data_IF_935203924843
#
_entry.id   IF_935203924843
#
_cell.length_a   1.000
_cell.length_b   1.000
_cell.length_c   1.000
_cell.angle_alpha   90.00
_cell.angle_beta   90.00
_cell.angle_gamma   90.00
#
_symmetry.space_group_name_H-M   'P 1'
#
loop_
_entity.id
_entity.type
_entity.pdbx_description
1 polymer ?
#
# COMPACT_ATOMS: atom_id res chain seq x y z
N UNK A 1 13.91 15.12 -24.22
CA UNK A 1 14.46 14.36 -23.12
C UNK A 1 13.42 13.51 -23.03
N UNK A 2 13.37 12.31 -22.77
CA UNK A 2 12.81 10.89 -22.81
C UNK A 2 12.30 10.88 -21.05
N UNK A 3 11.76 10.49 -20.45
CA UNK A 3 11.32 10.40 -18.94
C UNK A 3 11.83 9.11 -18.50
N UNK A 4 12.37 9.41 -17.57
CA UNK A 4 13.52 8.06 -16.82
C UNK A 4 12.42 7.31 -16.27
N UNK A 5 11.66 5.81 -16.72
CA UNK A 5 10.94 4.96 -15.53
C UNK A 5 11.69 4.98 -14.52
N UNK A 6 11.07 4.57 -13.38
CA UNK A 6 11.48 3.99 -12.14
C UNK A 6 12.07 2.48 -12.19
N UNK A 7 13.12 2.65 -11.51
CA UNK A 7 13.66 1.15 -11.27
C UNK A 7 12.75 0.25 -10.79
N UNK A 8 12.65 -1.04 -11.26
CA UNK A 8 11.74 -2.34 -11.67
C UNK A 8 12.11 -2.60 -10.22
N UNK A 9 13.17 -2.59 -9.10
CA UNK A 9 13.43 -3.08 -8.05
C UNK A 9 13.68 -2.49 -6.84
N UNK A 10 12.31 -2.57 -5.83
CA UNK A 10 12.41 -2.06 -4.90
C UNK A 10 13.42 -2.69 -3.84
N UNK A 11 14.34 -2.83 -3.52
CA UNK A 11 15.09 -3.51 -2.60
C UNK A 11 14.88 -3.88 -1.17
N UNK A 12 13.44 -3.09 -0.37
CA UNK A 12 12.09 -3.57 0.47
C UNK A 12 11.58 -5.23 -0.19
N UNK A 13 11.70 -5.17 -1.35
CA UNK A 13 10.57 -6.23 -1.87
C UNK A 13 12.06 -7.56 -2.24
N UNK A 14 12.76 -7.27 -2.64
CA UNK A 14 14.20 -7.94 -2.28
C UNK A 14 14.27 -8.70 -1.19
N UNK A 15 14.35 -7.87 -0.61
CA UNK A 15 15.06 -8.15 1.39
C UNK A 15 14.12 -9.27 1.70
N UNK A 16 12.46 -8.68 1.43
CA UNK A 16 11.53 -9.64 2.33
C UNK A 16 11.65 -10.72 1.19
N UNK A 17 11.65 -11.20 -0.06
CA UNK A 17 11.47 -12.27 -1.27
C UNK A 17 12.93 -13.11 -0.89
N UNK A 18 14.17 -12.60 -0.05
CA UNK A 18 14.92 -13.51 0.16
C UNK A 18 14.95 -14.35 1.79
N UNK A 19 13.95 -13.30 2.40
CA UNK A 19 13.91 -13.87 4.02
C UNK A 19 12.81 -14.65 3.71
N UNK A 20 12.11 -15.08 2.54
CA UNK A 20 11.10 -16.22 2.06
C UNK A 20 11.28 -17.24 1.64
N UNK A 21 13.01 -16.91 0.76
CA UNK A 21 13.73 -18.19 0.38
C UNK A 21 13.47 -17.82 -1.24
N UNK A 22 12.91 -17.14 -1.71
CA UNK A 22 12.73 -16.67 -3.28
C UNK A 22 13.86 -16.01 -3.79
N UNK A 23 14.74 -15.47 -3.62
CA UNK A 23 15.76 -14.58 -4.02
C UNK A 23 16.96 -15.43 -4.76
N UNK A 24 17.38 -14.88 -6.16
CA UNK A 24 18.31 -15.37 -6.29
C UNK A 24 19.93 -14.88 -5.63
N UNK A 25 20.01 -15.50 -4.33
CA UNK A 25 21.08 -15.67 -3.96
C UNK A 25 22.30 -15.42 -4.75
N UNK A 26 23.74 -14.99 -4.68
CA UNK A 26 24.81 -15.32 -5.30
C UNK A 26 25.03 -16.52 -4.93
N UNK A 27 25.96 -17.40 -6.20
CA UNK A 27 25.76 -18.60 -6.08
C UNK A 27 26.53 -18.88 -5.32
N UNK A 28 26.23 -20.40 -4.30
CA UNK A 28 27.15 -20.85 -2.90
C UNK A 28 28.15 -21.52 -4.16
N UNK A 29 29.46 -20.74 -4.10
CA UNK A 29 31.00 -21.65 -4.12
C UNK A 29 30.82 -22.67 -3.63
N UNK A 30 31.12 -23.69 -3.98
CA UNK A 30 30.88 -25.00 -3.51
C UNK A 30 32.41 -25.23 -1.96
N UNK A 31 31.62 -25.19 -0.80
CA UNK A 31 32.73 -25.97 -0.15
C UNK A 31 31.95 -27.54 0.09
N UNK A 32 33.15 -27.76 0.26
CA UNK A 32 33.39 -29.48 0.27
C UNK A 32 32.82 -30.40 1.33
N UNK A 33 31.66 -30.95 0.48
CA UNK A 33 31.24 -31.80 1.49
C UNK A 33 32.00 -33.24 1.10
N UNK A 34 33.35 -33.54 2.03
CA UNK A 34 33.89 -34.42 2.21
C UNK A 34 34.19 -34.80 3.79
N UNK A 35 33.41 -35.19 4.37
CA UNK A 35 33.20 -36.59 5.39
C UNK A 35 32.75 -37.61 5.00
N UNK A 36 33.59 -38.04 4.07
CA UNK A 36 33.67 -39.61 4.39
C UNK A 36 34.43 -40.24 5.42
N UNK A 37 33.25 -40.55 6.06
CA UNK A 37 33.21 -41.59 6.99
C UNK A 37 34.62 -42.75 6.96
N UNK A 38 35.69 -42.81 6.89
CA UNK A 38 36.45 -44.04 7.16
C UNK A 38 35.97 -44.62 8.01
N UNK A 39 35.51 -45.46 7.92
CA UNK A 39 35.61 -46.74 8.32
C UNK A 39 36.31 -47.80 7.59
N UNK A 40 37.99 -47.66 7.50
CA UNK A 40 38.82 -48.95 7.81
C UNK A 40 38.36 -50.00 8.98
N UNK A 41 37.94 -51.08 7.63
CA UNK A 41 37.79 -52.55 8.04
C UNK A 41 39.01 -53.46 7.62
N UNK A 42 39.04 -53.88 8.97
CA UNK A 42 40.37 -54.83 9.15
C UNK A 42 39.51 -56.53 9.28
N UNK A 43 39.76 -57.58 8.70
CA UNK A 43 39.30 -58.66 8.93
C UNK A 43 40.31 -59.57 8.48
N UNK A 44 40.65 -61.36 8.91
CA UNK A 44 40.34 -61.95 10.18
C UNK A 44 40.62 -62.97 10.80
N UNK A 45 40.33 -63.03 12.28
CA UNK A 45 41.03 -64.30 12.72
C UNK A 45 40.16 -65.18 13.31
N UNK A 46 39.41 -66.71 13.38
CA UNK A 46 38.75 -66.79 13.86
C UNK A 46 38.45 -67.49 15.30
N UNK A 47 37.11 -68.08 15.85
CA UNK A 47 36.88 -68.89 16.98
C UNK A 47 36.47 -68.04 17.72
N UNK A 48 34.96 -68.44 17.78
CA UNK A 48 34.01 -68.95 18.62
C UNK A 48 32.69 -68.76 18.02
N UNK A 49 32.17 -70.11 17.24
CA UNK A 49 31.17 -70.46 16.25
C UNK A 49 29.60 -69.68 17.54
N UNK A 50 29.70 -69.63 18.98
CA UNK A 50 28.79 -69.46 19.67
C UNK A 50 28.39 -67.86 19.83
N UNK A 51 29.52 -67.31 19.32
CA UNK A 51 29.84 -65.83 19.95
C UNK A 51 29.28 -64.93 18.66
N UNK A 52 29.80 -65.30 17.69
CA UNK A 52 29.25 -64.36 16.35
C UNK A 52 27.83 -65.08 16.16
N UNK A 53 27.13 -65.83 16.51
CA UNK A 53 25.06 -65.64 16.35
C UNK A 53 24.67 -64.50 17.55
N UNK A 54 25.51 -64.72 18.35
CA UNK A 54 25.31 -63.59 19.45
C UNK A 54 25.37 -61.88 19.01
N UNK A 55 26.41 -61.66 18.50
CA UNK A 55 26.84 -60.64 17.48
C UNK A 55 25.66 -60.49 16.79
N UNK A 56 25.63 -61.38 15.38
CA UNK A 56 24.84 -60.88 14.44
C UNK A 56 23.36 -60.65 15.22
N UNK A 57 22.79 -61.35 15.87
CA UNK A 57 21.71 -60.84 16.88
C UNK A 57 21.33 -59.74 17.20
N UNK A 58 22.49 -59.20 18.00
CA UNK A 58 22.49 -57.80 18.95
C UNK A 58 22.72 -56.68 17.25
N UNK A 59 23.13 -56.91 16.44
CA UNK A 59 23.00 -56.60 15.30
C UNK A 59 21.71 -56.19 14.88
N UNK A 60 21.83 -57.25 14.48
CA UNK A 60 19.96 -57.26 13.88
C UNK A 60 18.61 -56.27 14.82
N UNK A 61 19.00 -56.67 15.81
CA UNK A 61 18.23 -55.78 16.90
C UNK A 61 18.60 -54.32 16.84
N UNK A 62 20.05 -53.60 16.85
CA UNK A 62 20.54 -52.11 16.85
C UNK A 62 19.67 -52.10 15.43
N UNK A 63 19.43 -52.66 14.63
CA UNK A 63 19.09 -52.28 13.17
C UNK A 63 17.40 -52.13 13.14
N UNK A 64 17.14 -53.07 13.93
CA UNK A 64 15.54 -52.69 13.98
C UNK A 64 15.32 -51.22 14.92
N UNK A 65 15.61 -51.27 15.90
CA UNK A 65 15.67 -50.03 16.70
C UNK A 65 15.76 -48.95 15.88
N UNK A 66 16.56 -48.75 15.12
CA UNK A 66 17.09 -47.37 14.44
C UNK A 66 16.25 -47.03 13.22
N UNK A 67 15.43 -48.27 13.02
CA UNK A 67 13.84 -48.32 12.09
C UNK A 67 13.49 -47.68 12.31
N UNK A 68 12.97 -48.15 13.69
CA UNK A 68 11.78 -47.58 14.25
C UNK A 68 11.97 -46.17 14.12
N UNK A 69 13.30 -45.74 15.09
CA UNK A 69 13.14 -44.17 15.10
C UNK A 69 13.80 -43.54 14.71
N UNK A 70 14.03 -43.83 13.49
CA UNK A 70 14.28 -43.03 12.07
C UNK A 70 12.72 -42.77 11.47
N UNK A 71 11.82 -44.05 11.69
CA UNK A 71 10.37 -43.93 11.37
C UNK A 71 9.77 -42.73 12.21
N UNK A 72 10.31 -42.80 13.43
CA UNK A 72 9.67 -41.95 14.32
C UNK A 72 9.88 -40.23 14.09
N UNK A 73 11.25 -40.04 14.07
CA UNK A 73 11.44 -38.98 13.58
C UNK A 73 11.28 -38.22 12.25
N UNK A 74 11.02 -39.32 11.14
CA UNK A 74 10.53 -38.95 9.85
C UNK A 74 8.99 -38.53 10.25
N UNK A 75 8.50 -39.12 10.83
CA UNK A 75 6.82 -38.60 11.42
C UNK A 75 6.68 -36.95 12.00
N UNK A 76 7.71 -36.82 12.95
CA UNK A 76 7.88 -35.96 14.09
C UNK A 76 8.51 -34.51 12.56
N UNK A 77 9.45 -34.95 12.20
CA UNK A 77 9.68 -33.77 11.26
C UNK A 77 8.85 -33.60 9.95
N UNK A 78 8.20 -34.64 9.38
CA UNK A 78 6.55 -34.11 8.93
C UNK A 78 6.13 -33.19 9.71
N UNK A 79 5.74 -33.92 10.61
CA UNK A 79 4.53 -33.40 11.73
C UNK A 79 4.85 -31.92 11.77
N UNK A 80 6.20 -31.40 12.41
CA UNK A 80 6.43 -29.80 12.34
C UNK A 80 6.79 -29.40 11.39
N UNK A 81 6.65 -29.52 10.10
CA UNK A 81 7.24 -29.12 8.54
C UNK A 81 5.30 -28.94 8.28
N UNK A 82 4.28 -29.54 8.50
CA UNK A 82 3.15 -29.38 8.05
C UNK A 82 2.70 -28.15 9.41
N UNK A 83 2.28 -27.83 10.71
CA UNK A 83 2.05 -27.07 11.50
C UNK A 83 2.94 -25.48 10.96
N UNK A 84 4.23 -25.74 10.71
CA UNK A 84 5.00 -24.59 9.71
C UNK A 84 4.14 -23.75 8.87
N UNK A 85 3.75 -24.79 8.18
CA UNK A 85 2.74 -24.72 6.52
C UNK A 85 1.70 -23.84 7.07
N UNK A 86 0.92 -24.40 8.07
CA UNK A 86 -0.13 -24.59 8.14
C UNK A 86 -0.26 -22.89 9.22
N UNK A 87 0.47 -22.48 10.08
CA UNK A 87 1.12 -21.15 10.65
C UNK A 87 1.17 -20.14 9.44
N UNK A 88 1.98 -20.09 8.39
CA UNK A 88 2.09 -19.59 7.22
C UNK A 88 0.96 -19.24 6.71
N UNK A 89 -0.04 -20.70 6.30
CA UNK A 89 -1.40 -20.51 5.72
C UNK A 89 -2.47 -19.08 6.52
N UNK A 90 -2.39 -19.70 7.78
CA UNK A 90 -3.12 -18.98 8.97
C UNK A 90 -2.53 -17.07 8.71
N UNK A 91 -1.29 -16.72 8.63
CA UNK A 91 -0.72 -15.37 8.91
C UNK A 91 -1.41 -15.17 6.99
N UNK A 92 -1.01 -15.90 6.07
CA UNK A 92 -1.39 -14.80 4.90
C UNK A 92 -2.34 -14.63 4.83
N UNK A 93 -3.80 -15.73 5.28
CA UNK A 93 -5.32 -15.50 5.26
C UNK A 93 -5.78 -14.29 6.28
N UNK A 94 -5.06 -14.04 7.37
CA UNK A 94 -5.35 -13.16 8.29
C UNK A 94 -4.94 -11.73 7.36
N UNK A 95 -3.79 -12.00 7.04
CA UNK A 95 -3.18 -10.45 6.33
C UNK A 95 -3.77 -10.02 4.81
N UNK A 96 -4.39 -11.05 4.52
CA UNK A 96 -6.05 -10.94 3.03
C UNK A 96 -6.68 -10.58 3.05
N UNK A 97 -7.37 -10.85 4.99
CA UNK A 97 -8.67 -10.60 5.13
C UNK A 97 -8.17 -9.02 5.94
N UNK A 98 -7.54 -9.22 6.71
CA UNK A 98 -6.69 -7.35 6.63
C UNK A 98 -6.54 -6.13 5.82
N UNK A 99 -6.31 -7.00 4.87
CA UNK A 99 -6.14 -6.26 3.76
C UNK A 99 -7.56 -5.61 2.72
N UNK A 100 -7.91 -6.21 2.57
CA UNK A 100 -9.94 -6.15 2.27
C UNK A 100 -10.10 -5.44 3.12
N UNK A 101 -10.14 -5.54 4.12
CA UNK A 101 -11.26 -4.74 5.12
C UNK A 101 -10.60 -2.84 5.16
N UNK A 102 -8.86 -2.86 4.79
CA UNK A 102 -8.43 -1.56 4.96
C UNK A 102 -8.87 -1.45 4.07
N UNK A 103 -8.42 -1.89 2.42
CA UNK A 103 -8.99 -1.54 0.91
C UNK A 103 -10.92 -0.95 0.84
N UNK A 104 -11.66 -1.57 1.55
CA UNK A 104 -12.87 -1.08 1.85
C UNK A 104 -13.25 0.00 2.48
N UNK A 105 -12.77 0.31 4.05
CA UNK A 105 -12.22 1.65 4.26
C UNK A 105 -11.82 2.77 3.60
N UNK A 106 -10.53 2.29 2.96
CA UNK A 106 -10.01 3.37 2.18
C UNK A 106 -11.31 3.51 0.99
N UNK A 107 -11.76 3.06 0.55
CA UNK A 107 -12.85 3.15 -0.21
C UNK A 107 -13.95 4.38 0.23
N UNK A 108 -14.63 3.66 1.59
CA UNK A 108 -15.40 4.71 1.99
C UNK A 108 -15.25 6.20 2.13
N UNK A 109 -13.71 5.78 2.59
CA UNK A 109 -13.41 7.46 3.07
C UNK A 109 -13.12 8.53 1.43
N UNK A 110 -12.80 7.95 0.70
CA UNK A 110 -12.74 8.47 -0.70
C UNK A 110 -13.65 8.61 -1.33
N UNK A 111 -15.08 7.71 -0.97
CA UNK A 111 -16.08 8.98 -1.65
C UNK A 111 -16.82 9.57 -0.37
N UNK A 112 -16.38 9.51 0.48
CA UNK A 112 -17.12 10.83 1.44
C UNK A 112 -15.92 12.10 0.97
N UNK A 113 -14.60 12.28 0.88
CA UNK A 113 -13.78 13.01 0.36
C UNK A 113 -15.05 13.76 -0.78
N UNK A 114 -14.83 12.67 -2.21
CA UNK A 114 -15.35 13.16 -2.82
C UNK A 114 -16.89 13.81 -2.29
N UNK A 115 -17.95 13.67 -1.57
CA UNK A 115 -19.42 14.14 -1.19
C UNK A 115 -18.57 15.57 -0.72
N UNK A 116 -17.76 15.65 -0.16
CA UNK A 116 -16.92 16.92 0.48
C UNK A 116 -16.65 17.82 -0.47
N UNK A 117 -16.12 17.38 -1.57
CA UNK A 117 -15.19 18.34 -2.11
C UNK A 117 -16.43 18.79 -3.01
N UNK A 118 -17.70 17.89 -3.50
CA UNK A 118 -18.92 18.73 -4.25
C UNK A 118 -19.44 18.97 -3.17
N UNK A 119 -19.84 19.36 -1.86
CA UNK A 119 -20.51 19.88 -0.97
C UNK A 119 -19.74 21.93 -1.34
N UNK A 120 -18.64 21.64 -0.94
CA UNK A 120 -17.61 22.85 -0.94
C UNK A 120 -17.24 23.41 -2.16
N UNK A 121 -17.68 22.98 -3.45
CA UNK A 121 -17.71 23.31 -4.57
C UNK A 121 -19.31 24.21 -4.85
N UNK A 122 -19.79 23.23 -4.62
CA UNK A 122 -21.71 24.09 -4.70
C UNK A 122 -21.81 25.45 -3.36
N UNK A 123 -21.00 25.14 -2.17
CA UNK A 123 -20.52 26.18 -1.81
C UNK A 123 -20.24 27.73 -1.60
N UNK A 124 -19.14 27.42 -2.89
CA UNK A 124 -18.10 28.13 -3.13
C UNK A 124 -18.72 28.88 -4.27
N UNK A 125 -19.87 28.30 -4.98
CA UNK A 125 -20.33 28.68 -6.33
C UNK A 125 -21.37 29.57 -5.85
N UNK A 126 -22.22 29.23 -4.53
CA UNK A 126 -23.11 30.18 -4.42
C UNK A 126 -23.02 30.90 -3.15
N UNK A 127 -21.84 31.31 -2.69
CA UNK A 127 -20.89 32.28 -1.82
C UNK A 127 -20.85 33.38 -3.17
N UNK A 128 -19.69 32.36 -4.45
CA UNK A 128 -19.83 33.68 -5.26
C UNK A 128 -20.86 34.65 -6.18
N UNK A 129 -22.25 33.84 -6.01
CA UNK A 129 -23.26 34.20 -6.72
C UNK A 129 -23.90 35.20 -5.66
N UNK A 130 -24.09 34.86 -4.26
CA UNK A 130 -24.10 35.96 -3.36
C UNK A 130 -23.69 36.95 -3.54
N UNK A 131 -21.84 36.98 -3.69
CA UNK A 131 -20.77 38.32 -3.61
C UNK A 131 -21.27 38.94 -4.93
N UNK A 132 -21.36 38.28 -5.85
CA UNK A 132 -21.96 39.37 -7.67
C UNK A 132 -23.27 40.08 -7.12
N UNK A 133 -24.11 39.66 -6.62
CA UNK A 133 -25.88 40.34 -5.71
C UNK A 133 -25.43 41.25 -5.25
N UNK A 134 -24.69 41.03 -4.30
CA UNK A 134 -24.14 41.73 -3.06
C UNK A 134 -23.28 43.42 -3.77
N UNK A 135 -22.77 42.98 -4.23
CA UNK A 135 -21.86 44.17 -5.21
C UNK A 135 -22.48 44.65 -6.18
N UNK A 136 -23.87 44.53 -7.22
CA UNK A 136 -23.97 45.10 -7.63
C UNK A 136 -25.34 46.13 -6.99
N UNK A 137 -25.74 45.17 -5.90
CA UNK A 137 -26.81 46.27 -4.89
C UNK A 137 -25.88 47.36 -4.71
N UNK A 138 -24.70 47.16 -4.12
CA UNK A 138 -23.74 48.32 -4.06
C UNK A 138 -23.46 49.41 -4.99
N UNK A 139 -23.31 49.11 -5.83
CA UNK A 139 -23.12 49.71 -7.00
C UNK A 139 -24.48 50.69 -7.01
N UNK A 140 -26.17 49.86 -7.44
CA UNK A 140 -26.69 50.64 -7.41
C UNK A 140 -27.27 51.83 -6.17
N UNK A 141 -27.00 51.25 -5.46
CA UNK A 141 -26.85 52.75 -3.92
C UNK A 141 -26.02 53.57 -4.30
N UNK A 142 -24.74 53.29 -4.85
CA UNK A 142 -24.00 54.23 -4.94
C UNK A 142 -24.44 55.36 -6.24
N UNK A 143 -24.77 54.27 -7.36
CA UNK A 143 -25.39 55.63 -8.24
C UNK A 143 -26.52 56.36 -8.38
N UNK A 144 -27.49 55.43 -7.08
CA UNK A 144 -28.29 56.56 -6.73
C UNK A 144 -27.92 57.84 -5.67
N UNK A 145 -26.93 57.41 -5.07
CA UNK A 145 -26.88 58.94 -4.60
C UNK A 145 -25.83 59.85 -5.13
N UNK A 146 -25.09 59.44 -6.29
CA UNK A 146 -24.07 60.21 -7.00
C UNK A 146 -25.21 60.66 -7.94
N UNK A 147 -26.12 60.38 -8.39
CA UNK A 147 -27.74 61.48 -9.24
C UNK A 147 -27.98 62.27 -8.32
N UNK A 148 -28.40 61.42 -7.19
CA UNK A 148 -29.53 62.54 -6.16
C UNK A 148 -28.33 63.64 -5.72
N UNK A 149 -26.86 63.70 -5.21
CA UNK A 149 -26.42 65.05 -5.02
C UNK A 149 -26.20 65.87 -6.18
N UNK A 150 -25.90 65.10 -7.60
CA UNK A 150 -26.08 65.59 -8.86
C UNK A 150 -27.16 66.69 -9.13
N UNK A 151 -28.23 66.11 -8.65
CA UNK A 151 -29.66 66.58 -8.72
C UNK A 151 -29.87 67.75 -7.76
N UNK A 152 -29.11 67.74 -6.85
CA UNK A 152 -29.20 68.90 -5.63
C UNK A 152 -28.40 70.10 -5.76
N UNK A 153 -27.01 69.94 -6.93
CA UNK A 153 -26.58 70.93 -7.34
C UNK A 153 -27.00 71.30 -8.45
N UNK A 154 -27.66 71.04 -9.01
CA UNK A 154 -28.37 71.23 -10.54
C UNK A 154 -29.80 72.89 -9.80
N UNK A 155 -29.85 72.31 -8.36
CA UNK A 155 -31.03 73.49 -8.15
C UNK A 155 -30.93 74.53 -7.14
N UNK A 156 -29.45 74.28 -6.85
CA UNK A 156 -28.69 75.40 -6.04
C UNK A 156 -27.84 76.66 -7.30
N UNK A 157 -27.41 76.13 -8.22
CA UNK A 157 -26.68 76.63 -9.17
C UNK A 157 -27.97 77.31 -10.29
N UNK A 158 -28.07 78.43 -10.17
CA UNK A 158 -29.10 79.07 -10.87
C UNK A 158 -28.88 79.07 -12.36
N UNK A 159 -29.84 79.24 -13.47
CA UNK A 159 -29.74 79.26 -14.66
C UNK A 159 -30.85 78.73 -16.10
N UNK A 160 -31.90 79.18 -15.11
CA UNK A 160 -33.27 78.80 -15.96
C UNK A 160 -33.51 79.87 -17.27
N UNK A 161 -32.77 79.77 -18.41
CA UNK A 161 -32.45 79.88 -19.92
C UNK A 161 -31.49 78.70 -20.75
N UNK A 162 -32.05 78.54 -21.79
CA UNK A 162 -31.14 78.02 -22.97
C UNK A 162 -31.91 76.35 -23.70
N UNK A 163 -32.99 76.20 -23.10
CA UNK A 163 -33.33 74.97 -23.56
C UNK A 163 -33.83 75.00 -24.75
N UNK A 164 -33.96 76.27 -25.45
CA UNK A 164 -34.63 76.65 -26.53
C UNK A 164 -33.25 76.82 -27.64
N UNK A 165 -32.43 77.01 -27.08
CA UNK A 165 -30.93 76.55 -27.85
C UNK A 165 -30.28 75.80 -28.46
N UNK A 166 -30.78 74.40 -28.35
CA UNK A 166 -30.39 73.54 -28.35
C UNK A 166 -31.08 72.25 -29.42
N UNK A 167 -32.31 73.17 -29.60
CA UNK A 167 -33.44 72.85 -30.26
C UNK A 167 -33.40 73.09 -31.87
N UNK A 168 -32.03 74.18 -32.00
CA UNK A 168 -31.61 74.72 -32.90
C UNK A 168 -29.97 74.32 -33.85
N UNK A 169 -30.20 73.06 -33.36
CA UNK A 169 -28.61 72.41 -33.87
C UNK A 169 -28.75 70.88 -34.54
N UNK A 170 -30.52 70.80 -34.54
CA UNK A 170 -30.69 69.18 -35.19
C UNK A 170 -31.45 69.75 -36.17
N UNK A 171 -31.17 70.62 -37.39
CA UNK A 171 -32.05 70.84 -38.61
C UNK A 171 -30.74 71.37 -39.53
#
# INVERSE_FOLDING_TARGET
>A
MAPQLPPLCDPALEAFLADIGFGLGPDPTPLDLTTTTTMAATPPEEETSASASAAAAGEAERRLRRKISNRESARRSRARKQRHLEELRARSAKLRAGNRELAARLRGVQARAALVRLTNARLRAEAGALGRRLAAARRAIALRQIYAAASAAGTSGGGGFELQALASLIV
#
